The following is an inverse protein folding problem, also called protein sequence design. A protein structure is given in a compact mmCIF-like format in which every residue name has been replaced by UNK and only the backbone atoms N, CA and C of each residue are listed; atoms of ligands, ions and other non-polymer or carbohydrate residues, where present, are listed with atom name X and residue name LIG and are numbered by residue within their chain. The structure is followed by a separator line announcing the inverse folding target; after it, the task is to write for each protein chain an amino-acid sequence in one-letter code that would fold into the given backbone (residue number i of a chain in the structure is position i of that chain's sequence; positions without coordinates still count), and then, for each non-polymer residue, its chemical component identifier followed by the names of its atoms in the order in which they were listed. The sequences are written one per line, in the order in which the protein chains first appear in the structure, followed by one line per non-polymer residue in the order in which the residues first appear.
data_IF_427655202395
#
_entry.id   IF_427655202395
#
_cell.length_a   1.000
_cell.length_b   1.000
_cell.length_c   1.000
_cell.angle_alpha   90.00
_cell.angle_beta   90.00
_cell.angle_gamma   90.00
#
_symmetry.space_group_name_H-M   'P 1'
#
loop_
_entity.id
_entity.type
_entity.pdbx_description
1 polymer ?
#
# COMPACT_ATOMS: atom_id res chain seq x y z
N UNK A 1 20.61 -37.74 8.49
CA UNK A 1 19.95 -36.90 9.55
C UNK A 1 19.70 -35.53 9.07
N UNK A 2 19.34 -34.89 9.01
CA UNK A 2 19.74 -33.32 8.99
C UNK A 2 19.54 -32.32 10.44
N UNK A 3 20.76 -32.64 11.64
CA UNK A 3 20.00 -32.26 12.75
C UNK A 3 19.54 -30.58 12.51
N UNK A 4 18.15 -30.43 13.44
CA UNK A 4 17.81 -28.93 13.40
C UNK A 4 18.73 -28.33 13.94
N UNK A 5 18.91 -26.92 13.27
CA UNK A 5 19.40 -26.14 13.86
C UNK A 5 19.40 -25.54 14.86
N UNK A 6 18.03 -24.80 14.97
CA UNK A 6 17.54 -24.57 16.25
C UNK A 6 16.90 -22.99 16.30
N UNK A 7 17.62 -22.33 14.93
CA UNK A 7 16.63 -21.33 14.54
C UNK A 7 15.34 -20.82 14.33
N UNK A 8 14.92 -19.75 15.25
CA UNK A 8 13.84 -18.96 15.39
C UNK A 8 14.12 -17.93 14.25
N UNK A 9 13.11 -18.48 12.84
CA UNK A 9 13.31 -18.32 12.10
C UNK A 9 12.35 -16.57 11.86
N UNK A 10 11.54 -16.69 12.85
CA UNK A 10 10.47 -15.18 13.09
C UNK A 10 11.33 -14.43 13.48
N UNK A 11 12.48 -14.45 14.17
CA UNK A 11 13.80 -13.99 14.72
C UNK A 11 14.54 -12.65 13.33
N UNK A 12 14.02 -14.01 12.55
CA UNK A 12 15.63 -13.69 11.29
C UNK A 12 14.75 -12.65 10.20
N UNK A 13 13.81 -13.05 9.97
CA UNK A 13 12.85 -12.73 8.75
C UNK A 13 11.29 -12.76 9.09
N UNK A 14 10.91 -11.39 8.13
CA UNK A 14 9.69 -10.96 8.26
C UNK A 14 9.13 -11.59 6.54
N UNK A 15 8.26 -11.80 6.48
CA UNK A 15 7.70 -12.02 5.07
C UNK A 15 6.78 -10.95 4.86
N UNK A 16 7.07 -10.27 3.76
CA UNK A 16 6.18 -9.27 3.29
C UNK A 16 4.87 -9.29 2.23
N UNK A 17 5.16 -10.80 1.53
CA UNK A 17 4.27 -10.75 0.08
C UNK A 17 3.98 -12.26 0.50
N UNK A 18 2.87 -13.04 0.14
CA UNK A 18 3.07 -14.03 -0.28
C UNK A 18 2.65 -14.45 -1.99
N UNK A 19 3.36 -15.19 -2.34
CA UNK A 19 2.94 -15.47 -4.15
C UNK A 19 1.71 -16.25 -4.14
N UNK A 20 1.24 -17.22 -3.57
CA UNK A 20 0.36 -18.01 -3.44
C UNK A 20 -0.91 -17.50 -2.55
N UNK A 21 -1.12 -15.92 -3.02
CA UNK A 21 -2.48 -15.96 -2.57
C UNK A 21 -3.93 -16.06 -2.75
N UNK A 22 -4.74 -15.36 -2.27
CA UNK A 22 -6.34 -15.98 -2.91
C UNK A 22 -6.71 -14.79 -4.20
N UNK A 23 -6.11 -14.35 -4.11
CA UNK A 23 -6.33 -12.96 -5.18
C UNK A 23 -5.33 -13.09 -6.43
N UNK A 24 -6.48 -12.97 -7.81
CA UNK A 24 -6.08 -13.11 -8.96
C UNK A 24 -4.97 -11.71 -9.48
N UNK A 25 -3.93 -11.79 -10.43
CA UNK A 25 -3.18 -10.39 -10.67
C UNK A 25 -4.09 -9.59 -11.27
N UNK A 26 -5.21 -9.19 -11.71
CA UNK A 26 -6.75 -8.57 -12.45
C UNK A 26 -6.70 -7.71 -10.39
N UNK A 27 -7.05 -8.33 -9.70
CA UNK A 27 -7.56 -7.72 -8.48
C UNK A 27 -6.27 -7.11 -7.76
N UNK A 28 -5.49 -7.54 -7.90
CA UNK A 28 -3.83 -6.70 -7.60
C UNK A 28 -3.68 -5.24 -8.16
N UNK A 29 -3.72 -5.82 -9.92
CA UNK A 29 -3.38 -4.59 -10.67
C UNK A 29 -5.01 -3.43 -10.30
N UNK A 30 -6.51 -3.90 -9.91
CA UNK A 30 -7.25 -2.84 -9.59
C UNK A 30 -6.93 -1.95 -8.15
N UNK A 31 -6.30 -2.99 -7.45
CA UNK A 31 -6.15 -2.06 -6.24
C UNK A 31 -4.82 -1.26 -6.35
N UNK A 32 -3.98 -1.69 -6.93
CA UNK A 32 -2.57 -0.67 -7.25
C UNK A 32 -3.43 0.92 -7.66
N UNK A 33 -4.42 0.60 -8.30
CA UNK A 33 -5.28 1.90 -9.43
C UNK A 33 -5.89 2.15 -8.38
N UNK A 34 -6.57 1.79 -7.18
CA UNK A 34 -7.57 2.25 -6.31
C UNK A 34 -6.61 2.98 -5.66
N UNK A 35 -5.22 2.74 -4.69
CA UNK A 35 -4.49 2.96 -3.84
C UNK A 35 -3.82 4.58 -4.84
N UNK A 36 -3.62 4.32 -5.64
CA UNK A 36 -2.73 5.63 -6.44
C UNK A 36 -3.99 6.61 -6.48
N UNK A 37 -5.29 6.45 -6.94
CA UNK A 37 -6.70 7.44 -6.59
C UNK A 37 -6.65 8.04 -5.58
N UNK A 38 -6.42 7.50 -4.34
CA UNK A 38 -6.29 6.92 -2.42
C UNK A 38 -5.35 7.92 -2.53
N UNK A 39 -4.28 8.35 -2.85
CA UNK A 39 -2.83 9.06 -3.00
C UNK A 39 -2.94 10.42 -3.64
N UNK A 40 -3.44 10.31 -4.65
CA UNK A 40 -3.81 11.47 -5.69
C UNK A 40 -4.37 12.43 -4.86
N UNK A 41 -6.18 11.55 -4.17
CA UNK A 41 -7.33 12.63 -3.63
C UNK A 41 -6.28 13.13 -1.31
N UNK A 42 -5.21 12.37 -1.37
CA UNK A 42 -4.85 12.68 -0.33
C UNK A 42 -3.65 13.81 -0.43
N UNK A 43 -2.89 13.88 -1.78
CA UNK A 43 -2.05 15.27 -2.00
C UNK A 43 -3.28 16.41 -2.42
N UNK A 44 -4.39 16.36 -2.49
CA UNK A 44 -5.59 17.35 -2.84
C UNK A 44 -6.02 17.98 -1.84
N UNK A 45 -6.06 17.10 -0.93
CA UNK A 45 -6.47 17.33 0.27
C UNK A 45 -5.69 18.24 1.74
N UNK A 46 -4.12 17.84 1.50
CA UNK A 46 -2.95 18.28 1.89
C UNK A 46 -2.47 19.51 1.89
N UNK A 47 -3.02 20.69 2.15
CA UNK A 47 -2.63 22.57 2.19
C UNK A 47 -2.29 22.70 3.47
N UNK A 48 -1.53 21.88 3.80
CA UNK A 48 -0.62 22.38 5.34
C UNK A 48 0.33 23.22 4.59
N UNK A 49 1.05 23.95 3.48
CA UNK A 49 1.57 24.74 3.27
C UNK A 49 1.20 24.97 1.50
N UNK A 50 0.84 26.47 1.23
CA UNK A 50 1.62 27.02 0.17
C UNK A 50 0.19 27.64 -0.76
N UNK A 51 0.83 28.69 -1.22
CA UNK A 51 -0.18 29.71 -2.18
C UNK A 51 -0.32 29.17 -3.54
N UNK A 52 0.22 27.87 -3.78
CA UNK A 52 -0.19 26.94 -5.01
C UNK A 52 -0.50 25.44 -4.69
N UNK A 53 -1.46 24.58 -5.25
CA UNK A 53 -1.93 23.43 -4.72
C UNK A 53 -1.47 22.85 -5.80
N UNK A 54 -0.51 21.61 -5.76
CA UNK A 54 -0.58 21.39 -7.05
C UNK A 54 -1.20 20.39 -8.62
N UNK A 55 -0.95 20.59 -9.14
CA UNK A 55 -1.37 20.71 -10.51
C UNK A 55 -1.96 18.54 -10.24
N UNK A 56 -2.99 18.44 -10.93
CA UNK A 56 -3.49 17.40 -10.98
C UNK A 56 -2.85 16.18 -11.22
N UNK A 57 -2.03 16.50 -12.37
CA UNK A 57 -1.16 15.15 -13.38
C UNK A 57 -0.03 15.28 -12.21
N UNK A 58 0.38 16.35 -11.52
CA UNK A 58 1.73 16.35 -10.40
C UNK A 58 1.29 15.39 -9.32
N UNK A 59 0.28 15.38 -8.50
CA UNK A 59 -0.28 14.93 -7.80
C UNK A 59 -0.72 13.26 -7.96
N UNK A 60 -1.14 13.32 -9.47
CA UNK A 60 -1.22 11.36 -9.69
C UNK A 60 -0.05 11.36 -10.25
N UNK A 61 1.08 11.70 -10.70
CA UNK A 61 2.59 11.50 -10.96
C UNK A 61 3.08 11.00 -9.70
N UNK A 62 2.93 11.91 -8.57
CA UNK A 62 3.29 11.62 -7.48
C UNK A 62 3.06 10.17 -6.41
N UNK A 63 1.82 9.94 -6.72
CA UNK A 63 1.05 8.88 -6.10
C UNK A 63 0.96 7.68 -7.01
N UNK A 64 1.90 7.55 -8.01
CA UNK A 64 1.76 6.55 -8.89
C UNK A 64 3.34 6.05 -8.95
N UNK A 65 4.18 7.05 -7.72
CA UNK A 65 5.34 6.47 -7.57
C UNK A 65 5.65 5.13 -7.03
N UNK A 66 6.79 4.38 -6.76
CA UNK A 66 6.67 2.94 -6.00
C UNK A 66 6.59 2.63 -4.81
N UNK A 67 6.53 3.84 -4.39
CA UNK A 67 6.86 3.56 -2.44
C UNK A 67 5.08 3.31 -1.99
N UNK A 68 4.40 4.04 -3.13
CA UNK A 68 2.87 3.71 -2.84
C UNK A 68 2.51 2.41 -3.30
N UNK A 69 3.39 1.99 -4.65
CA UNK A 69 2.77 0.51 -4.73
C UNK A 69 3.19 -0.03 -4.13
N UNK A 70 4.74 -0.40 -3.50
CA UNK A 70 4.57 -0.95 -2.21
C UNK A 70 4.16 -0.71 -1.04
N UNK A 71 3.54 0.29 -0.27
CA UNK A 71 3.08 0.28 0.38
C UNK A 71 1.29 0.10 0.00
N UNK A 72 0.52 -0.28 -1.12
CA UNK A 72 -0.13 -0.84 -1.34
C UNK A 72 -0.30 -2.27 -1.10
N UNK A 73 1.20 -3.04 -1.63
CA UNK A 73 1.22 -4.72 -1.78
C UNK A 73 1.12 -4.67 -0.37
N UNK A 74 2.05 -4.10 0.85
CA UNK A 74 2.73 -4.09 1.71
C UNK A 74 0.96 -4.44 2.77
N UNK A 75 -0.21 -3.29 2.53
CA UNK A 75 -0.98 -2.95 3.25
C UNK A 75 -2.23 -4.43 2.53
N UNK A 76 -2.24 -4.69 1.33
CA UNK A 76 -2.78 -6.21 0.93
C UNK A 76 -2.24 -7.34 1.72
N UNK A 77 -0.80 -7.46 2.22
CA UNK A 77 -0.50 -8.62 3.14
C UNK A 77 -1.32 -8.14 4.28
N UNK A 78 -0.80 -7.57 5.04
CA UNK A 78 -1.63 -7.00 6.41
C UNK A 78 -2.74 -7.39 6.55
N UNK A 79 -3.55 -7.22 5.68
CA UNK A 79 -4.83 -7.14 5.80
C UNK A 79 -5.25 -8.52 5.08
N UNK A 80 -4.53 -9.74 5.07
CA UNK A 80 -4.48 -11.24 4.59
C UNK A 80 -4.95 -11.34 3.45
N UNK A 81 -4.91 -10.45 2.52
CA UNK A 81 -5.35 -9.87 1.22
C UNK A 81 -6.39 -10.05 1.29
N UNK A 82 -7.55 -9.68 2.33
CA UNK A 82 -8.69 -9.34 2.13
C UNK A 82 -8.57 -7.92 1.61
N UNK A 83 -9.85 -7.74 0.29
CA UNK A 83 -10.14 -6.35 -0.66
C UNK A 83 -10.41 -5.14 0.46
N UNK A 84 -11.50 -5.64 1.07
CA UNK A 84 -12.78 -4.76 1.53
C UNK A 84 -11.97 -4.30 2.59
N UNK A 85 -10.93 -5.05 3.61
CA UNK A 85 -10.05 -4.69 4.87
C UNK A 85 -9.02 -3.59 4.09
N UNK A 86 -8.43 -4.08 3.28
CA UNK A 86 -7.41 -3.25 2.96
C UNK A 86 -7.88 -1.63 1.88
N UNK A 87 -8.64 -2.01 1.45
CA UNK A 87 -9.38 -0.68 0.91
C UNK A 87 -9.67 0.33 2.45
N UNK A 88 -10.12 -0.12 3.34
CA UNK A 88 -10.62 0.59 4.58
C UNK A 88 -9.36 0.94 5.08
N UNK A 89 -8.02 0.28 5.05
CA UNK A 89 -7.08 0.70 5.57
C UNK A 89 -6.01 1.78 5.07
N UNK A 90 -6.46 1.97 3.79
CA UNK A 90 -5.93 3.24 3.09
C UNK A 90 -6.60 4.70 3.06
N UNK A 91 -7.37 4.37 3.81
CA UNK A 91 -9.00 5.43 4.69
C UNK A 91 -9.30 5.29 5.39
N UNK A 92 -8.28 5.30 6.80
CA UNK A 92 -8.82 5.48 8.20
C UNK A 92 -9.40 6.39 8.63
N UNK A 93 -10.08 6.59 9.16
CA UNK A 93 -10.85 7.77 9.79
C UNK A 93 -10.80 9.15 9.84
N UNK A 94 -9.50 9.56 9.70
CA UNK A 94 -8.98 10.62 9.78
C UNK A 94 -8.76 10.98 8.05
N UNK A 95 -9.11 10.23 7.50
CA UNK A 95 -8.45 10.71 5.83
C UNK A 95 -8.04 10.02 4.77
N UNK A 96 -8.01 10.06 4.06
CA UNK A 96 -6.95 9.01 2.99
C UNK A 96 -5.37 8.88 3.04
N UNK A 97 -4.99 7.80 3.36
CA UNK A 97 -3.45 7.63 3.57
C UNK A 97 -2.30 8.56 2.19
N UNK A 98 -1.64 9.52 2.97
CA UNK A 98 -0.22 9.70 2.23
C UNK A 98 0.97 9.58 2.23
N UNK A 99 1.22 8.60 1.41
CA UNK A 99 2.71 8.03 1.36
C UNK A 99 3.63 9.25 0.61
N UNK A 100 4.88 10.15 1.11
CA UNK A 100 5.82 10.46 0.57
C UNK A 100 7.53 10.08 0.68
#
# INVERSE_FOLDING_TARGET
SGEDDGRDQSKLVTKVWEAFNPLVDKQIDQFLVVARSVGTFARALDCSSSVRQPSLHMSAAAASRDITLFHAMDTLHKNVYDISKAISALVPQGGPVLCR
#
